data_IF_322975059024
#
_entry.id   IF_322975059024
#
_cell.length_a   1.000
_cell.length_b   1.000
_cell.length_c   1.000
_cell.angle_alpha   90.00
_cell.angle_beta   90.00
_cell.angle_gamma   90.00
#
_symmetry.space_group_name_H-M   'P 1'
#
loop_
_entity.id
_entity.type
_entity.pdbx_description
1 polymer ?
#
# COMPACT_ATOMS: atom_id res chain seq x y z
N UNK A 1 -26.53 -4.18 -11.91
CA UNK A 1 -25.59 -4.11 -12.64
C UNK A 1 -24.49 -3.30 -11.91
N UNK A 2 -23.62 -3.10 -11.40
CA UNK A 2 -23.11 -2.38 -10.73
C UNK A 2 -21.20 -2.66 -11.39
N UNK A 3 -21.18 -1.64 -12.19
CA UNK A 3 -19.79 -1.44 -13.05
C UNK A 3 -18.68 -1.68 -11.47
N UNK A 4 -17.95 -2.48 -11.76
CA UNK A 4 -16.91 -2.88 -10.84
C UNK A 4 -15.85 -1.08 -11.43
N UNK A 5 -15.90 -0.13 -10.23
CA UNK A 5 -14.79 1.11 -10.23
C UNK A 5 -13.60 -0.25 -10.17
N UNK A 6 -12.84 -0.20 -11.87
CA UNK A 6 -11.62 -0.17 -12.14
C UNK A 6 -10.75 0.55 -11.28
N UNK A 7 -9.58 0.13 -10.47
CA UNK A 7 -8.81 0.93 -10.04
C UNK A 7 -8.22 1.88 -10.62
N UNK A 8 -8.49 2.50 -11.50
CA UNK A 8 -7.64 3.86 -12.51
C UNK A 8 -7.09 4.61 -11.67
N UNK A 9 -5.69 4.75 -11.88
CA UNK A 9 -4.83 6.43 -11.41
C UNK A 9 -5.87 7.24 -12.01
N UNK A 10 -6.25 8.20 -11.27
CA UNK A 10 -7.41 9.07 -11.85
C UNK A 10 -6.40 10.66 -11.37
N UNK A 11 -5.49 10.61 -10.47
CA UNK A 11 -4.62 11.97 -10.37
C UNK A 11 -3.72 11.29 -10.16
N UNK A 12 -2.58 12.54 -9.62
CA UNK A 12 -0.85 12.39 -9.42
C UNK A 12 -0.63 11.89 -7.99
N UNK A 13 -1.59 11.67 -7.24
CA UNK A 13 -1.62 11.14 -5.93
C UNK A 13 -1.67 9.66 -6.05
N UNK A 14 -3.03 9.45 -6.56
CA UNK A 14 -3.00 7.81 -7.49
C UNK A 14 -1.77 7.08 -7.93
N UNK A 15 -1.55 7.85 -8.40
CA UNK A 15 -0.22 7.72 -9.52
C UNK A 15 1.24 7.61 -8.22
N UNK A 16 1.65 8.16 -7.56
CA UNK A 16 2.58 8.02 -6.13
C UNK A 16 2.14 6.84 -5.26
N UNK A 17 0.94 6.86 -5.09
CA UNK A 17 0.52 5.85 -4.07
C UNK A 17 0.78 4.19 -4.82
N UNK A 18 0.53 4.02 -6.38
CA UNK A 18 0.97 2.78 -6.82
C UNK A 18 2.76 3.08 -7.34
N UNK A 19 3.02 3.95 -7.38
CA UNK A 19 4.80 3.89 -7.69
C UNK A 19 5.12 2.93 -6.12
N UNK A 20 4.80 3.96 -5.07
CA UNK A 20 4.90 2.95 -3.48
C UNK A 20 5.13 1.78 -3.58
N UNK A 21 3.89 0.94 -4.15
CA UNK A 21 3.48 -0.34 -3.51
C UNK A 21 4.72 -1.02 -4.85
N UNK A 22 4.27 0.00 -6.23
CA UNK A 22 5.85 -1.51 -7.11
C UNK A 22 7.24 -1.13 -6.57
N UNK A 23 7.89 0.23 -5.78
CA UNK A 23 8.88 -0.09 -5.54
C UNK A 23 9.01 -1.22 -3.95
N UNK A 24 8.04 -1.37 -3.52
CA UNK A 24 7.81 -2.47 -2.07
C UNK A 24 7.62 -4.05 -2.94
N UNK A 25 7.48 -4.25 -4.37
CA UNK A 25 7.30 -5.41 -5.28
C UNK A 25 8.69 -6.09 -5.19
N UNK A 26 9.48 -4.16 -5.73
CA UNK A 26 10.98 -4.30 -6.24
C UNK A 26 11.79 -4.77 -5.51
N UNK A 27 11.46 -4.44 -4.31
CA UNK A 27 12.33 -4.76 -3.08
C UNK A 27 12.52 -5.91 -2.57
N UNK A 28 11.19 -6.42 -2.67
CA UNK A 28 10.62 -8.01 -2.26
C UNK A 28 11.51 -8.78 -3.17
N UNK A 29 11.42 -8.16 -4.53
CA UNK A 29 12.07 -8.87 -5.47
C UNK A 29 13.70 -8.95 -5.58
N UNK A 30 14.36 -8.27 -4.91
CA UNK A 30 15.63 -7.89 -4.57
C UNK A 30 15.95 -8.70 -3.39
N UNK A 31 15.06 -9.41 -2.88
CA UNK A 31 15.60 -10.36 -2.00
C UNK A 31 16.48 -11.70 -2.04
N UNK A 32 17.67 -11.88 -1.28
CA UNK A 32 18.10 -13.30 -1.90
C UNK A 32 17.01 -14.84 -1.63
N UNK A 33 17.56 -15.55 -2.29
CA UNK A 33 16.40 -17.03 -1.69
C UNK A 33 15.13 -16.99 -2.16
N UNK A 34 14.88 -16.11 -2.84
CA UNK A 34 13.21 -16.77 -3.70
C UNK A 34 12.79 -17.41 -4.14
N UNK A 35 11.81 -18.24 -3.93
CA UNK A 35 11.28 -19.62 -4.49
C UNK A 35 11.21 -19.18 -5.84
N UNK A 36 10.94 -19.89 -7.07
CA UNK A 36 10.11 -20.09 -8.16
C UNK A 36 8.74 -19.24 -8.03
N UNK A 37 8.13 -20.34 -7.25
CA UNK A 37 6.47 -19.76 -6.98
C UNK A 37 6.36 -17.85 -6.52
N UNK A 38 7.46 -17.90 -5.83
CA UNK A 38 7.37 -16.37 -4.97
C UNK A 38 7.99 -15.35 -6.11
N UNK A 39 8.58 -15.76 -7.04
CA UNK A 39 8.86 -15.24 -7.89
C UNK A 39 7.79 -14.96 -8.58
N UNK A 40 7.46 -15.55 -8.92
CA UNK A 40 6.14 -15.84 -9.96
C UNK A 40 4.40 -15.00 -9.42
N UNK A 41 4.80 -15.21 -7.99
CA UNK A 41 3.61 -13.98 -7.21
C UNK A 41 4.05 -12.91 -7.58
N UNK A 42 5.44 -12.42 -7.05
CA UNK A 42 5.77 -11.03 -7.21
C UNK A 42 5.61 -10.58 -8.29
N UNK A 43 6.29 -11.17 -9.67
CA UNK A 43 6.39 -10.47 -11.18
C UNK A 43 5.07 -10.33 -11.78
N UNK A 44 3.99 -11.45 -11.01
CA UNK A 44 2.52 -10.90 -11.54
C UNK A 44 1.83 -9.85 -10.60
N UNK A 45 2.41 -9.34 -9.63
CA UNK A 45 1.79 -8.30 -9.13
C UNK A 45 2.72 -7.14 -9.58
N UNK A 46 3.93 -7.42 -9.98
CA UNK A 46 4.62 -5.91 -10.82
C UNK A 46 3.97 -6.20 -12.15
N UNK A 47 3.95 -6.80 -12.85
CA UNK A 47 2.85 -6.87 -14.42
C UNK A 47 2.03 -5.87 -14.03
N UNK A 48 0.94 -6.34 -13.56
CA UNK A 48 -0.30 -5.49 -12.89
C UNK A 48 -0.18 -4.31 -12.65
N UNK A 49 0.93 -3.75 -12.03
CA UNK A 49 1.39 -2.65 -11.46
C UNK A 49 2.37 -1.89 -12.82
N UNK A 50 2.49 -2.80 -13.32
CA UNK A 50 3.40 -1.64 -14.48
C UNK A 50 2.02 -1.31 -15.37
N UNK A 51 1.39 -2.19 -15.76
CA UNK A 51 0.06 -1.93 -16.80
C UNK A 51 -0.63 -0.65 -16.44
N UNK A 52 -1.00 -0.90 -15.08
CA UNK A 52 -1.74 0.30 -14.21
C UNK A 52 -0.73 1.64 -14.48
N UNK A 53 0.57 1.75 -14.15
CA UNK A 53 0.95 2.98 -14.21
C UNK A 53 0.96 3.57 -15.23
N UNK A 54 1.40 2.55 -16.69
CA UNK A 54 1.94 3.10 -17.67
C UNK A 54 -0.06 3.49 -18.18
N UNK A 55 -0.68 2.98 -18.04
CA UNK A 55 -2.01 3.06 -18.01
C UNK A 55 -2.64 5.04 -17.52
N UNK A 56 -1.87 4.90 -15.94
CA UNK A 56 -2.22 6.02 -15.53
C UNK A 56 -1.12 7.56 -15.62
N UNK A 57 -0.20 7.13 -16.15
CA UNK A 57 1.12 8.11 -16.65
C UNK A 57 0.35 8.66 -18.50
N UNK A 58 0.03 7.86 -19.53
CA UNK A 58 -0.59 8.11 -20.30
C UNK A 58 -1.48 8.60 -20.43
N UNK A 59 -3.02 8.39 -19.38
CA UNK A 59 -4.04 9.26 -19.06
C UNK A 59 -3.41 11.27 -18.54
N UNK A 60 -2.67 11.33 -17.61
CA UNK A 60 -2.52 11.85 -16.99
C UNK A 60 -1.74 12.87 -17.58
N UNK A 61 -0.76 12.64 -19.05
CA UNK A 61 -0.44 13.41 -19.87
C UNK A 61 -0.95 14.36 -20.95
N UNK A 62 -3.03 13.52 -21.11
CA UNK A 62 -3.32 14.10 -21.94
C UNK A 62 -4.27 14.75 -20.93
N UNK A 63 -4.16 15.01 -19.65
CA UNK A 63 -5.40 15.65 -19.13
C UNK A 63 -4.54 16.70 -17.81
N UNK A 64 -3.33 16.84 -18.18
CA UNK A 64 -2.91 17.89 -16.89
C UNK A 64 -2.30 19.24 -17.67
N UNK A 65 -3.10 20.32 -17.39
CA UNK A 65 -2.56 21.18 -18.08
C UNK A 65 -1.92 22.33 -17.46
N UNK A 66 -1.34 22.45 -15.92
CA UNK A 66 -1.01 23.32 -15.41
C UNK A 66 0.60 22.52 -15.79
N UNK A 67 1.68 23.36 -15.58
CA UNK A 67 3.36 22.99 -15.89
C UNK A 67 3.77 22.12 -14.55
N UNK A 68 2.93 23.01 -13.19
CA UNK A 68 3.96 22.65 -11.81
C UNK A 68 3.43 20.76 -11.81
N UNK A 69 1.89 20.53 -12.43
CA UNK A 69 1.67 19.24 -12.38
C UNK A 69 1.89 18.14 -13.26
N UNK A 70 2.82 18.75 -14.60
CA UNK A 70 3.57 18.10 -15.33
C UNK A 70 4.56 17.46 -14.93
N UNK A 71 5.37 18.77 -13.72
CA UNK A 71 6.56 18.61 -13.44
C UNK A 71 6.85 17.44 -12.61
N UNK A 72 5.55 17.07 -11.47
CA UNK A 72 5.47 16.16 -10.84
C UNK A 72 5.06 14.91 -11.97
N UNK A 73 4.66 15.17 -12.88
CA UNK A 73 4.16 13.87 -14.03
C UNK A 73 5.51 13.21 -14.41
N UNK A 74 6.50 14.05 -15.07
CA UNK A 74 7.70 14.30 -15.45
C UNK A 74 8.45 13.34 -14.29
N UNK A 75 8.69 13.50 -12.99
CA UNK A 75 9.81 13.77 -12.13
C UNK A 75 8.17 11.45 -11.37
N UNK A 76 7.67 11.48 -11.59
CA UNK A 76 7.23 10.48 -11.40
C UNK A 76 7.10 9.03 -12.53
N UNK A 77 7.28 9.92 -13.65
CA UNK A 77 7.39 9.11 -14.87
C UNK A 77 8.99 8.46 -15.02
N UNK A 78 10.03 9.98 -14.32
CA UNK A 78 11.30 8.72 -14.06
C UNK A 78 11.82 8.40 -12.88
N UNK A 79 10.67 8.21 -11.94
CA UNK A 79 10.55 7.20 -10.65
C UNK A 79 10.49 5.86 -10.74
N UNK A 80 8.94 6.01 -12.26
CA UNK A 80 8.64 5.08 -12.76
C UNK A 80 9.95 3.93 -13.45
N UNK A 81 10.21 4.60 -14.59
CA UNK A 81 11.88 4.15 -15.67
C UNK A 81 12.91 3.50 -14.31
N UNK A 82 13.14 3.84 -13.16
CA UNK A 82 13.74 3.65 -12.68
C UNK A 82 13.97 2.35 -11.81
N UNK A 83 12.09 2.00 -10.86
CA UNK A 83 11.81 0.87 -10.41
C UNK A 83 11.13 0.10 -11.50
N UNK A 84 11.02 0.40 -12.97
CA UNK A 84 10.78 -0.49 -14.18
C UNK A 84 11.65 -0.72 -15.04
N UNK A 85 12.15 0.41 -16.08
CA UNK A 85 12.97 -0.02 -16.88
C UNK A 85 14.73 -0.49 -16.03
N UNK A 86 14.68 -0.20 -15.35
CA UNK A 86 16.54 0.15 -14.60
C UNK A 86 16.46 -1.26 -13.55
N UNK A 87 15.46 -1.99 -13.52
CA UNK A 87 15.50 -3.37 -12.18
C UNK A 87 15.18 -4.28 -13.22
N UNK A 88 14.54 -3.99 -14.39
CA UNK A 88 14.51 -5.76 -15.52
C UNK A 88 15.65 -5.13 -16.23
N UNK A 89 16.29 -4.67 -16.44
CA UNK A 89 18.13 -4.37 -16.81
C UNK A 89 19.38 -5.71 -15.96
N UNK A 90 18.47 -5.95 -14.82
CA UNK A 90 19.57 -6.49 -13.53
C UNK A 90 18.81 -7.80 -13.60
N UNK A 91 17.69 -8.63 -14.37
CA UNK A 91 17.03 -9.88 -14.54
C UNK A 91 18.23 -10.96 -15.14
N UNK A 92 17.75 -11.78 -14.69
CA UNK A 92 18.50 -13.25 -14.88
C UNK A 92 17.41 -13.79 -15.77
N UNK A 93 17.83 -15.10 -16.46
CA UNK A 93 17.01 -16.07 -17.54
C UNK A 93 15.57 -16.65 -16.79
N UNK A 94 15.85 -17.22 -15.20
CA UNK A 94 14.76 -16.93 -14.21
C UNK A 94 13.40 -15.74 -14.47
N UNK A 95 14.36 -15.18 -14.37
CA UNK A 95 13.41 -13.61 -13.78
C UNK A 95 12.73 -13.50 -15.24
N UNK A 96 13.36 -13.25 -16.40
CA UNK A 96 12.22 -13.52 -17.63
C UNK A 96 11.81 -14.71 -18.16
N UNK A 97 12.12 -16.15 -17.88
CA UNK A 97 11.35 -16.74 -17.78
C UNK A 97 10.17 -16.58 -17.20
N UNK A 98 10.28 -16.13 -16.57
CA UNK A 98 8.81 -16.13 -14.94
C UNK A 98 8.04 -15.04 -16.28
N UNK A 99 8.61 -13.63 -16.18
CA UNK A 99 8.30 -12.83 -16.51
C UNK A 99 7.16 -13.02 -17.89
N UNK A 100 7.94 -13.47 -18.62
CA UNK A 100 7.35 -14.15 -20.26
C UNK A 100 6.16 -14.94 -19.86
N UNK A 101 6.67 -16.20 -19.14
CA UNK A 101 5.74 -17.02 -18.59
C UNK A 101 3.56 -16.15 -18.26
N UNK A 102 4.26 -15.29 -17.69
CA UNK A 102 3.15 -14.39 -16.83
C UNK A 102 2.33 -13.64 -17.63
N UNK A 103 3.28 -12.80 -18.78
CA UNK A 103 2.77 -12.19 -19.69
C UNK A 103 1.94 -12.87 -21.08
N UNK A 104 2.53 -13.98 -20.87
CA UNK A 104 1.85 -14.93 -22.25
C UNK A 104 0.80 -15.59 -21.41
N UNK A 105 0.51 -15.84 -20.66
CA UNK A 105 -0.68 -16.54 -19.40
C UNK A 105 -1.60 -15.18 -19.49
N UNK A 106 -0.95 -13.77 -19.77
CA UNK A 106 -2.17 -12.82 -19.48
C UNK A 106 -2.89 -12.64 -21.04
N UNK A 107 -2.03 -12.87 -22.33
CA UNK A 107 -2.59 -12.97 -23.38
C UNK A 107 -3.51 -14.14 -23.64
N UNK A 108 -3.22 -15.05 -23.57
CA UNK A 108 -3.95 -16.11 -23.29
C UNK A 108 -5.21 -16.24 -22.50
N UNK A 109 -4.92 -15.76 -21.74
CA UNK A 109 -6.35 -15.06 -20.36
C UNK A 109 -7.34 -13.96 -20.77
N UNK A 110 -7.00 -13.17 -21.58
CA UNK A 110 -7.70 -12.16 -22.20
C UNK A 110 -8.92 -12.91 -23.35
N UNK A 111 -8.62 -14.25 -23.79
CA UNK A 111 -9.09 -14.89 -24.19
C UNK A 111 -10.06 -15.63 -23.60
N UNK A 112 -9.68 -15.85 -22.15
CA UNK A 112 -10.46 -16.84 -21.63
C UNK A 112 -10.94 -16.16 -19.76
N UNK A 113 -11.61 -16.15 -19.66
CA UNK A 113 -11.99 -14.30 -18.69
C UNK A 113 -12.51 -14.71 -17.37
N UNK A 114 -12.40 -16.20 -17.00
CA UNK A 114 -13.45 -16.22 -16.01
C UNK A 114 -12.60 -16.42 -14.18
N UNK A 115 -11.63 -17.19 -14.32
CA UNK A 115 -10.35 -17.68 -13.01
C UNK A 115 -9.82 -16.40 -12.98
N UNK A 116 -8.88 -16.37 -13.77
CA UNK A 116 -7.67 -14.65 -13.13
C UNK A 116 -8.35 -13.60 -13.33
N UNK A 117 -9.47 -12.92 -13.66
CA UNK A 117 -10.21 -12.01 -12.64
C UNK A 117 -10.81 -12.03 -11.40
N UNK A 118 -11.00 -13.01 -11.21
CA UNK A 118 -11.14 -13.60 -9.83
C UNK A 118 -9.97 -13.56 -8.90
N UNK A 119 -9.00 -14.01 -9.07
CA UNK A 119 -7.50 -13.75 -8.56
C UNK A 119 -7.00 -12.54 -8.23
N UNK A 120 -7.31 -11.78 -9.76
CA UNK A 120 -6.66 -10.23 -9.60
C UNK A 120 -7.76 -9.29 -8.65
N UNK A 121 -9.06 -9.83 -8.86
CA UNK A 121 -10.18 -9.34 -7.91
C UNK A 121 -9.79 -9.64 -6.79
N UNK A 122 -9.31 -10.76 -5.92
CA UNK A 122 -9.08 -10.81 -4.80
C UNK A 122 -7.66 -10.18 -4.06
N UNK A 123 -6.65 -10.03 -4.99
CA UNK A 123 -5.37 -9.48 -4.95
C UNK A 123 -5.34 -8.10 -4.86
N UNK A 124 -6.49 -7.24 -5.94
CA UNK A 124 -6.74 -5.87 -5.68
C UNK A 124 -7.74 -5.97 -3.91
N UNK A 125 -8.14 -6.55 -4.07
CA UNK A 125 -9.47 -6.85 -2.43
C UNK A 125 -8.59 -6.40 -1.19
N UNK A 126 -7.51 -7.58 -1.18
CA UNK A 126 -6.52 -7.66 -0.65
C UNK A 126 -5.40 -6.59 -0.14
N UNK A 127 -5.44 -5.65 -1.12
CA UNK A 127 -4.29 -4.28 -1.31
C UNK A 127 -4.85 -3.70 -0.63
N UNK A 128 -6.61 -3.31 -1.31
CA UNK A 128 -7.40 -2.17 -0.58
C UNK A 128 -7.61 -2.54 0.92
N UNK A 129 -7.89 -3.92 1.50
CA UNK A 129 -7.85 -4.26 3.20
C UNK A 129 -6.81 -4.09 3.67
N UNK A 130 -5.67 -3.93 2.85
CA UNK A 130 -4.27 -3.36 3.26
C UNK A 130 -4.10 -1.58 3.68
N UNK A 131 -4.85 -1.21 3.07
CA UNK A 131 -5.14 0.16 2.93
C UNK A 131 -5.96 0.29 3.98
N UNK A 132 -7.24 0.08 4.02
CA UNK A 132 -8.05 0.17 5.23
C UNK A 132 -7.21 0.25 6.87
N UNK A 133 -6.73 -1.24 6.41
CA UNK A 133 -6.11 -1.54 8.03
C UNK A 133 -5.25 -0.61 8.78
N UNK A 134 -3.79 -0.15 7.40
CA UNK A 134 -3.00 0.77 7.94
C UNK A 134 -3.47 2.47 8.30
N UNK A 135 -4.78 2.76 7.48
CA UNK A 135 -5.80 3.48 7.60
C UNK A 135 -5.71 3.93 9.44
N UNK A 136 -6.59 2.62 9.54
CA UNK A 136 -6.85 2.50 11.18
C UNK A 136 -6.44 2.36 11.89
N UNK A 137 -4.75 2.21 11.94
CA UNK A 137 -3.52 2.04 12.77
C UNK A 137 -3.44 3.21 12.43
N UNK A 138 -3.22 4.15 11.60
CA UNK A 138 -2.88 5.96 11.82
C UNK A 138 -3.72 6.37 12.52
N UNK A 139 -5.18 6.36 12.41
CA UNK A 139 -6.34 6.86 13.39
C UNK A 139 -6.30 6.36 14.55
N UNK A 140 -5.61 5.36 15.10
CA UNK A 140 -5.34 4.55 16.75
C UNK A 140 -4.63 5.13 17.44
N UNK A 141 -3.35 4.95 16.02
CA UNK A 141 -1.85 5.99 16.57
C UNK A 141 -1.73 7.57 17.06
N UNK A 142 -2.81 7.86 16.47
CA UNK A 142 -3.11 9.72 16.34
C UNK A 142 -3.91 9.69 17.52
N UNK A 143 -4.92 8.82 18.00
CA UNK A 143 -5.84 8.76 19.13
C UNK A 143 -5.09 8.43 20.39
N UNK A 144 -4.40 7.22 20.10
CA UNK A 144 -3.30 7.62 21.46
C UNK A 144 -2.03 8.73 21.64
N UNK A 145 -1.51 9.18 20.45
CA UNK A 145 -1.22 10.34 20.56
C UNK A 145 -1.60 12.03 21.19
N UNK A 146 -3.10 11.86 21.11
CA UNK A 146 -4.15 12.67 21.49
C UNK A 146 -4.44 12.35 23.23
N UNK A 147 -4.47 11.41 23.76
CA UNK A 147 -4.49 11.22 24.44
C UNK A 147 -3.45 11.36 26.02
N UNK A 148 -2.34 10.99 25.24
CA UNK A 148 -0.95 11.05 26.05
C UNK A 148 -0.14 12.58 25.90
N UNK A 149 -0.94 13.49 25.03
CA UNK A 149 -0.70 15.10 24.94
C UNK A 149 -1.81 15.72 26.44
N UNK A 150 -2.82 14.84 26.28
CA UNK A 150 -4.06 15.31 27.44
C UNK A 150 -3.60 14.67 28.74
N UNK A 151 -2.56 13.45 28.71
CA UNK A 151 -1.87 13.24 30.20
C UNK A 151 -0.97 14.21 30.31
N UNK A 152 -0.39 14.89 29.71
CA UNK A 152 0.89 15.89 29.75
C UNK A 152 0.07 16.76 30.05
N UNK A 153 -1.18 17.38 29.54
CA UNK A 153 -1.97 18.74 30.25
C UNK A 153 -2.31 18.51 31.56
N UNK A 154 -3.08 17.22 32.23
CA UNK A 154 -2.92 16.99 33.86
C UNK A 154 -2.29 16.75 34.35
N UNK A 155 -1.19 17.47 35.37
CA UNK A 155 -0.69 17.09 36.12
C UNK A 155 -1.46 17.23 37.27
N UNK A 156 -1.51 15.37 38.66
CA UNK A 156 -2.46 15.60 39.28
C UNK A 156 -1.41 16.97 40.13
N UNK A 157 -2.52 18.11 39.96
CA UNK A 157 -2.13 18.64 41.37
C UNK A 157 -2.78 18.52 42.78
N UNK A 158 -1.76 18.21 43.69
CA UNK A 158 -2.23 17.78 45.12
C UNK A 158 -3.01 17.02 45.88
N UNK A 159 -2.85 15.86 46.00
CA UNK A 159 -3.84 15.05 47.04
C UNK A 159 -3.51 15.91 48.42
N UNK A 160 -5.25 15.96 48.62
CA UNK A 160 -5.34 16.74 50.16
C UNK A 160 -5.28 15.22 50.92
N UNK A 161 -4.11 15.25 51.81
CA UNK A 161 -3.67 14.16 52.94
C UNK A 161 -4.69 13.65 53.45
N UNK A 162 -4.60 12.54 53.86
CA UNK A 162 -5.95 11.27 54.62
C UNK A 162 -5.74 11.90 55.64
N UNK A 163 -6.98 12.90 55.99
CA UNK A 163 -7.38 12.86 57.88
C UNK A 163 -7.45 11.56 58.11
N UNK A 164 -7.04 11.15 59.37
CA UNK A 164 -7.11 10.18 60.60
C UNK A 164 -8.62 10.59 60.80
N UNK A 165 -9.19 9.37 60.41
CA UNK A 165 -10.32 9.00 60.87
C UNK A 165 -10.36 7.74 62.12
N UNK A 166 -9.60 8.33 63.41
CA UNK A 166 -9.95 7.34 64.15
C UNK A 166 -11.23 6.43 64.35
N UNK A 167 -11.46 5.20 63.80
CA UNK A 167 -12.24 3.95 64.53
C UNK A 167 -12.64 3.66 65.46
N UNK A 168 -13.82 4.12 66.37
CA UNK A 168 -13.90 3.40 67.45
C UNK A 168 -14.48 2.18 67.31
N UNK A 169 -13.71 1.01 67.72
CA UNK A 169 -14.10 -0.05 67.80
C UNK A 169 -15.29 -0.44 68.58
N UNK A 170 -16.99 -0.72 68.32
CA UNK A 170 -17.71 -1.23 68.99
C UNK A 170 -17.40 -2.47 69.19
N UNK A 171 -17.08 -2.85 70.57
CA UNK A 171 -16.71 -4.50 71.08
C UNK A 171 -17.61 -4.53 72.34
N UNK A 172 -18.73 -5.38 72.33
CA UNK A 172 -19.74 -5.63 73.18
C UNK A 172 -19.38 -6.31 74.31
N UNK A 173 -19.95 -5.94 75.68
CA UNK A 173 -19.94 -7.39 76.76
C UNK A 173 -21.02 -6.64 77.68
#
# INVERSE_FOLDING_TARGET
MSEAKNSKITDLEDLGDRLAVMEGVVEDLKKPKLSRSQIEVLLNQYILLEDSILAGIEILSKTIASMSDKNILDTRTEQFNHVGSDFQDTWNDEYWACYEMIREGYSRRKLNSNTSEKVAHLQELAIALNKSTTEEKKEESKALEEVDELSRKYKPGNHPEPVSRKCCDCFIA
#
